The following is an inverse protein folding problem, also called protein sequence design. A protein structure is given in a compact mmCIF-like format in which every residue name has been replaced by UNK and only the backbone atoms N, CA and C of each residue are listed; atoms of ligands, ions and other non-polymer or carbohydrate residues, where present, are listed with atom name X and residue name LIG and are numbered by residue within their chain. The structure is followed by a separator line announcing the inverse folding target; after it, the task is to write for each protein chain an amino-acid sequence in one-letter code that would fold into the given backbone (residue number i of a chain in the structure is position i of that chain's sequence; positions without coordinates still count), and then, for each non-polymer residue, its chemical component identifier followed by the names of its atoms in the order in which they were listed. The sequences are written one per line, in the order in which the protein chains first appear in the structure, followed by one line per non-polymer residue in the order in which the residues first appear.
data_IF_850779094330
#
_entry.id   IF_850779094330
#
_cell.length_a   1.000
_cell.length_b   1.000
_cell.length_c   1.000
_cell.angle_alpha   90.00
_cell.angle_beta   90.00
_cell.angle_gamma   90.00
#
_symmetry.space_group_name_H-M   'P 1'
#
loop_
_entity.id
_entity.type
_entity.pdbx_description
1 polymer ?
#
# COMPACT_ATOMS: atom_id res chain seq x y z
N UNK A 1 -2.03 -32.99 -30.25
CA UNK A 1 -1.90 -31.70 -29.92
C UNK A 1 -2.64 -31.36 -28.87
N UNK A 2 -2.23 -31.14 -27.53
CA UNK A 2 -2.61 -30.84 -26.10
C UNK A 2 -3.72 -29.78 -26.03
N UNK A 3 -4.56 -30.12 -25.72
CA UNK A 3 -6.25 -29.05 -25.67
C UNK A 3 -5.23 -28.31 -25.16
N UNK A 4 -4.48 -27.80 -23.94
CA UNK A 4 -3.63 -26.46 -23.53
C UNK A 4 -3.39 -25.97 -24.33
N UNK A 5 -2.44 -26.23 -25.41
CA UNK A 5 -1.75 -25.82 -26.30
C UNK A 5 -2.50 -24.84 -27.04
N UNK A 6 -4.01 -24.87 -27.37
CA UNK A 6 -4.92 -24.71 -28.45
C UNK A 6 -5.48 -23.25 -27.21
N UNK A 7 -6.00 -23.55 -26.00
CA UNK A 7 -6.09 -22.45 -25.01
C UNK A 7 -5.11 -21.63 -24.72
N UNK A 8 -3.73 -21.97 -24.40
CA UNK A 8 -2.54 -20.77 -24.49
C UNK A 8 -2.67 -20.58 -26.10
N UNK A 9 -2.95 -20.72 -27.18
CA UNK A 9 -3.27 -20.00 -28.09
C UNK A 9 -4.01 -19.22 -28.52
N UNK A 10 -4.88 -19.58 -28.13
CA UNK A 10 -6.32 -18.55 -28.00
C UNK A 10 -6.47 -17.58 -26.92
N UNK A 11 -6.12 -17.71 -25.80
CA UNK A 11 -5.86 -16.67 -24.55
C UNK A 11 -4.72 -15.31 -25.12
N UNK A 12 -3.52 -15.97 -25.98
CA UNK A 12 -2.43 -15.16 -26.51
C UNK A 12 -3.15 -14.10 -27.48
N UNK A 13 -4.08 -14.73 -28.33
CA UNK A 13 -4.82 -14.07 -29.49
C UNK A 13 -6.28 -13.46 -29.01
N UNK A 14 -6.57 -13.67 -27.50
CA UNK A 14 -7.25 -12.36 -27.28
C UNK A 14 -6.95 -11.83 -26.12
N UNK A 15 -5.66 -12.00 -26.39
CA UNK A 15 -4.63 -10.27 -25.32
C UNK A 15 -5.40 -10.81 -23.76
N UNK A 16 -5.43 -12.36 -23.36
CA UNK A 16 -5.45 -12.52 -21.95
C UNK A 16 -4.26 -13.07 -21.34
N UNK A 17 -3.48 -12.12 -20.79
CA UNK A 17 -2.51 -12.38 -20.88
C UNK A 17 -2.30 -13.31 -19.46
N UNK A 18 -2.96 -13.05 -18.70
CA UNK A 18 -3.32 -13.88 -17.15
C UNK A 18 -3.63 -15.16 -17.41
N UNK A 19 -4.97 -15.62 -17.81
CA UNK A 19 -5.18 -17.06 -18.42
C UNK A 19 -3.83 -17.32 -19.47
N UNK A 20 -3.02 -16.80 -20.27
CA UNK A 20 -2.37 -17.63 -20.86
C UNK A 20 -0.79 -17.92 -20.05
N UNK A 21 -0.36 -16.96 -18.95
CA UNK A 21 0.43 -17.30 -17.69
C UNK A 21 -0.01 -18.73 -17.21
N UNK A 22 -1.26 -18.75 -16.71
CA UNK A 22 -1.87 -19.72 -15.78
C UNK A 22 -1.34 -21.06 -16.63
N UNK A 23 -1.78 -20.93 -17.81
CA UNK A 23 -1.86 -22.25 -19.03
C UNK A 23 -0.54 -22.64 -19.42
N UNK A 24 0.17 -21.26 -19.53
CA UNK A 24 1.74 -22.12 -19.62
C UNK A 24 2.47 -22.63 -18.43
N UNK A 25 2.11 -21.83 -16.94
CA UNK A 25 2.61 -22.93 -15.56
C UNK A 25 1.73 -23.94 -15.71
N UNK A 26 1.00 -24.47 -16.08
CA UNK A 26 -0.02 -25.66 -16.33
C UNK A 26 0.83 -26.44 -17.18
N UNK A 27 1.28 -26.17 -18.13
CA UNK A 27 1.52 -26.80 -19.19
C UNK A 27 3.55 -27.47 -19.04
N UNK A 28 4.14 -26.28 -18.14
CA UNK A 28 5.05 -26.71 -17.53
C UNK A 28 5.30 -27.79 -16.14
N UNK A 29 4.14 -28.11 -15.76
CA UNK A 29 3.73 -29.32 -14.80
C UNK A 29 3.45 -30.36 -15.58
N UNK A 30 2.37 -30.09 -16.61
CA UNK A 30 2.11 -31.72 -17.61
C UNK A 30 2.83 -31.97 -18.56
N UNK A 31 3.59 -31.66 -19.21
CA UNK A 31 4.77 -32.08 -19.67
C UNK A 31 6.59 -32.14 -19.35
N UNK A 32 6.37 -32.51 -18.05
CA UNK A 32 8.15 -32.45 -17.60
C UNK A 32 9.02 -32.80 -18.40
N UNK A 33 8.94 -33.64 -18.97
CA UNK A 33 9.76 -34.24 -19.64
C UNK A 33 10.89 -33.23 -21.12
N UNK A 34 9.63 -32.23 -21.46
CA UNK A 34 10.25 -31.53 -22.85
C UNK A 34 10.79 -30.35 -22.12
N UNK A 35 10.85 -29.70 -21.02
CA UNK A 35 10.87 -28.43 -20.16
C UNK A 35 12.57 -29.23 -19.46
N UNK A 36 13.22 -28.40 -19.49
CA UNK A 36 14.47 -28.45 -18.30
C UNK A 36 14.37 -27.97 -16.99
N UNK A 37 14.35 -28.85 -15.74
CA UNK A 37 14.17 -28.99 -14.52
C UNK A 37 14.62 -27.27 -14.54
N UNK A 38 15.87 -26.98 -14.40
CA UNK A 38 16.38 -25.82 -13.88
C UNK A 38 15.65 -24.39 -14.29
N UNK A 39 15.09 -24.96 -15.80
CA UNK A 39 14.61 -23.50 -16.62
C UNK A 39 12.49 -23.58 -16.32
N UNK A 40 12.14 -24.90 -15.61
CA UNK A 40 10.40 -24.60 -15.14
C UNK A 40 11.11 -23.81 -14.05
N UNK A 41 11.89 -24.44 -12.88
CA UNK A 41 12.04 -23.89 -11.73
C UNK A 41 12.70 -22.09 -11.84
N UNK A 42 12.99 -21.85 -12.89
CA UNK A 42 12.88 -20.48 -13.41
C UNK A 42 12.06 -19.58 -14.04
N UNK A 43 10.90 -20.43 -14.22
CA UNK A 43 9.97 -20.00 -15.43
C UNK A 43 8.79 -19.61 -14.46
N UNK A 44 8.32 -20.84 -13.81
CA UNK A 44 7.26 -20.97 -13.67
C UNK A 44 6.37 -20.00 -11.96
N UNK A 45 7.49 -19.81 -11.32
CA UNK A 45 7.30 -18.45 -10.56
C UNK A 45 6.69 -17.52 -10.81
N UNK A 46 7.75 -16.96 -12.27
CA UNK A 46 7.37 -15.63 -13.06
C UNK A 46 6.34 -16.06 -14.07
N UNK A 47 6.04 -16.86 -14.11
CA UNK A 47 4.17 -17.07 -14.66
C UNK A 47 3.02 -16.85 -14.04
N UNK A 48 3.45 -17.31 -12.70
CA UNK A 48 2.34 -17.10 -11.79
C UNK A 48 1.80 -16.39 -10.58
N UNK A 49 3.08 -15.87 -10.46
CA UNK A 49 3.84 -14.45 -9.94
C UNK A 49 4.49 -13.51 -11.18
N UNK A 50 4.05 -12.95 -11.75
CA UNK A 50 4.73 -11.77 -12.80
C UNK A 50 6.09 -10.65 -11.61
N UNK A 51 6.87 -10.37 -11.72
CA UNK A 51 7.54 -9.47 -11.72
C UNK A 51 7.13 -8.12 -12.66
N UNK A 52 6.96 -7.59 -11.90
CA UNK A 52 7.40 -6.29 -13.07
C UNK A 52 8.18 -5.96 -13.74
N UNK A 53 8.32 -5.97 -15.61
CA UNK A 53 9.39 -5.84 -15.95
C UNK A 53 10.79 -4.91 -15.29
N UNK A 54 11.54 -5.05 -15.23
CA UNK A 54 12.97 -4.03 -14.76
C UNK A 54 12.70 -2.71 -15.66
N UNK A 55 12.41 -2.47 -16.47
CA UNK A 55 11.97 -0.94 -17.68
C UNK A 55 11.20 -1.05 -16.71
N UNK A 56 9.96 -1.31 -16.01
CA UNK A 56 9.16 -0.55 -15.61
C UNK A 56 9.56 0.36 -14.31
N UNK A 57 10.17 -0.33 -13.70
CA UNK A 57 10.49 -0.16 -12.30
C UNK A 57 11.89 1.03 -12.35
N UNK A 58 12.59 1.18 -14.09
CA UNK A 58 13.39 1.95 -13.90
C UNK A 58 13.45 2.97 -14.83
N UNK A 59 12.18 2.98 -15.91
CA UNK A 59 11.43 4.32 -16.70
C UNK A 59 10.65 4.57 -16.99
N UNK A 60 9.57 5.36 -15.07
CA UNK A 60 8.47 5.41 -15.58
C UNK A 60 8.33 6.69 -16.63
N UNK A 61 6.82 6.83 -16.94
CA UNK A 61 6.63 8.22 -18.10
C UNK A 61 6.62 9.05 -17.50
N UNK A 62 7.66 10.45 -18.03
CA UNK A 62 7.52 11.61 -16.90
C UNK A 62 6.28 11.90 -16.36
N UNK A 63 5.01 11.73 -17.45
CA UNK A 63 4.12 12.11 -17.14
C UNK A 63 3.22 11.42 -15.83
N UNK A 64 3.72 10.50 -15.35
CA UNK A 64 3.63 9.46 -14.50
C UNK A 64 4.03 9.75 -13.30
N UNK A 65 5.01 10.18 -13.15
CA UNK A 65 6.26 10.66 -12.51
C UNK A 65 6.20 11.27 -11.42
N UNK A 66 4.99 12.68 -12.09
CA UNK A 66 4.30 13.94 -11.02
C UNK A 66 3.27 13.44 -10.57
N UNK A 67 2.56 12.10 -10.86
CA UNK A 67 1.25 11.37 -10.29
C UNK A 67 1.68 10.30 -9.72
N UNK A 68 2.45 9.64 -9.74
CA UNK A 68 2.35 8.15 -8.47
C UNK A 68 4.24 8.17 -8.04
N UNK A 69 4.25 7.35 -6.84
CA UNK A 69 5.32 6.86 -6.55
C UNK A 69 4.97 5.33 -7.05
N UNK A 70 5.95 4.81 -7.74
CA UNK A 70 6.76 3.42 -8.55
C UNK A 70 7.19 2.84 -7.59
N UNK A 71 7.36 2.37 -6.66
CA UNK A 71 8.72 1.69 -5.27
C UNK A 71 8.73 0.16 -5.28
N UNK A 72 10.16 -0.35 -5.72
CA UNK A 72 10.27 -1.58 -5.44
C UNK A 72 10.66 -2.09 -4.01
N UNK A 73 9.97 -2.36 -3.29
CA UNK A 73 9.65 -2.28 -1.88
C UNK A 73 10.76 -3.15 -1.16
N UNK A 74 11.21 -4.22 -2.27
CA UNK A 74 12.41 -5.37 -2.10
C UNK A 74 13.81 -4.65 -1.80
N UNK A 75 14.06 -3.30 -1.56
CA UNK A 75 14.98 -2.83 -1.98
C UNK A 75 14.76 -1.94 -0.78
N UNK A 76 13.77 -0.90 -0.92
CA UNK A 76 13.92 0.33 -0.45
C UNK A 76 13.17 0.32 1.02
N UNK A 77 12.25 -0.98 1.38
CA UNK A 77 11.82 -0.81 2.56
C UNK A 77 12.60 -2.02 3.57
N UNK A 78 12.35 -1.71 4.88
CA UNK A 78 13.49 -2.21 5.90
C UNK A 78 11.97 -3.17 6.72
N UNK A 79 11.70 -4.01 6.58
CA UNK A 79 10.71 -4.61 7.00
C UNK A 79 10.89 -4.91 8.93
N UNK A 80 12.22 -5.15 9.09
CA UNK A 80 12.19 -5.09 10.57
C UNK A 80 11.98 -3.87 11.37
N UNK A 81 12.13 -2.61 10.63
CA UNK A 81 11.75 -1.13 11.39
C UNK A 81 10.13 -1.37 11.46
N UNK A 82 9.49 -2.01 11.14
CA UNK A 82 7.98 -2.29 10.92
C UNK A 82 7.84 -2.83 11.62
N UNK A 83 6.78 -2.38 13.16
CA UNK A 83 6.76 -3.22 14.25
C UNK A 83 4.94 -3.79 13.41
N UNK A 84 4.29 -4.74 13.57
CA UNK A 84 2.90 -5.34 13.62
C UNK A 84 2.48 -5.55 14.39
N UNK A 85 1.09 -4.79 14.95
CA UNK A 85 0.38 -5.52 15.84
C UNK A 85 -0.35 -6.67 15.65
N UNK A 86 -1.09 -7.65 16.46
CA UNK A 86 -1.51 -8.56 16.21
C UNK A 86 -3.26 -8.31 15.37
N UNK A 87 -3.59 -6.79 15.77
CA UNK A 87 -4.83 -6.33 14.87
C UNK A 87 -4.26 -6.44 13.08
N UNK A 88 -3.07 -5.93 13.57
CA UNK A 88 -2.50 -5.26 11.82
C UNK A 88 -2.45 -6.14 10.93
N UNK A 89 -1.56 -7.81 11.89
CA UNK A 89 -1.46 -9.19 11.40
C UNK A 89 -2.97 -9.71 10.78
N UNK A 90 -3.57 -9.60 11.13
CA UNK A 90 -5.65 -9.61 11.38
C UNK A 90 -5.93 -9.46 9.85
N UNK A 91 -5.72 -8.11 9.90
CA UNK A 91 -5.66 -7.30 8.70
C UNK A 91 -5.03 -7.36 7.14
N UNK A 92 -3.49 -8.02 7.26
CA UNK A 92 -2.35 -8.40 6.68
C UNK A 92 -3.08 -9.98 6.37
N UNK A 93 -4.01 -10.66 7.27
CA UNK A 93 -3.68 -11.92 6.79
C UNK A 93 -5.05 -12.18 5.55
N UNK A 94 -6.11 -11.01 6.29
CA UNK A 94 -7.26 -11.01 5.41
C UNK A 94 -7.56 -10.48 3.74
N UNK A 95 -6.61 -9.27 3.85
CA UNK A 95 -6.29 -8.94 1.95
C UNK A 95 -5.09 -10.25 1.39
N UNK A 96 -4.38 -10.92 2.17
CA UNK A 96 -3.74 -12.04 1.42
C UNK A 96 -4.98 -13.33 0.81
N UNK A 97 -5.60 -13.62 1.99
CA UNK A 97 -6.26 -14.53 1.45
C UNK A 97 -7.08 -14.07 0.27
N UNK A 98 -8.19 -13.10 0.40
CA UNK A 98 -8.57 -12.28 -0.60
C UNK A 98 -8.14 -12.27 -2.10
N UNK A 99 -6.52 -11.89 -1.97
CA UNK A 99 -6.09 -11.97 -3.01
C UNK A 99 -5.75 -13.35 -3.44
N UNK A 100 -5.40 -14.16 -2.47
CA UNK A 100 -5.50 -15.84 -3.08
C UNK A 100 -6.87 -16.51 -4.10
N UNK A 101 -7.64 -15.98 -3.45
CA UNK A 101 -8.73 -16.23 -3.68
C UNK A 101 -9.24 -15.62 -4.77
N UNK A 102 -8.87 -14.66 -5.27
CA UNK A 102 -9.56 -13.52 -6.50
C UNK A 102 -9.04 -14.65 -7.94
N UNK A 103 -8.32 -15.39 -7.83
CA UNK A 103 -8.03 -16.34 -9.63
C UNK A 103 -9.08 -17.44 -9.21
N UNK A 104 -9.25 -18.19 -7.90
CA UNK A 104 -10.65 -19.25 -7.93
C UNK A 104 -12.01 -18.31 -8.38
N UNK A 105 -12.12 -17.26 -7.68
CA UNK A 105 -13.25 -16.46 -7.63
C UNK A 105 -13.74 -15.94 -9.42
N UNK A 106 -12.24 -15.71 -9.81
CA UNK A 106 -12.14 -15.17 -11.32
C UNK A 106 -13.07 -16.76 -12.57
N UNK A 107 -12.24 -17.96 -12.40
CA UNK A 107 -12.74 -19.27 -13.01
C UNK A 107 -13.66 -19.07 -12.53
N UNK A 108 -14.54 -18.90 -11.73
CA UNK A 108 -15.79 -19.17 -11.24
C UNK A 108 -16.90 -18.49 -12.01
N UNK A 109 -16.30 -17.19 -12.20
CA UNK A 109 -17.12 -16.09 -13.16
C UNK A 109 -18.28 -14.98 -11.97
N UNK A 110 -17.30 -15.34 -10.75
CA UNK A 110 -18.06 -14.34 -9.44
C UNK A 110 -17.06 -13.18 -9.75
N UNK A 111 -17.95 -12.07 -9.96
CA UNK A 111 -17.58 -10.86 -9.75
C UNK A 111 -16.80 -10.07 -8.71
N UNK A 112 -15.24 -10.12 -8.30
CA UNK A 112 -14.77 -9.62 -7.45
C UNK A 112 -13.63 -8.59 -7.58
N UNK A 113 -13.76 -7.59 -6.78
CA UNK A 113 -13.03 -6.55 -6.84
C UNK A 113 -11.69 -6.76 -5.63
N UNK A 114 -10.51 -7.14 -5.73
CA UNK A 114 -9.67 -7.05 -4.88
C UNK A 114 -9.40 -5.44 -4.07
N UNK A 115 -10.32 -5.00 -3.39
CA UNK A 115 -10.34 -3.71 -2.92
C UNK A 115 -10.27 -3.56 -1.68
N UNK A 116 -9.51 -3.15 -0.85
CA UNK A 116 -9.65 -2.68 0.54
C UNK A 116 -9.40 -1.64 1.31
N UNK A 117 -11.03 -0.90 2.02
CA UNK A 117 -10.25 0.25 2.53
C UNK A 117 -9.53 0.48 3.78
N UNK A 118 -8.72 1.38 4.13
CA UNK A 118 -7.85 1.48 5.48
C UNK A 118 -8.27 2.66 6.06
N UNK A 119 -9.11 3.06 7.02
CA UNK A 119 -9.05 4.23 7.63
C UNK A 119 -8.89 4.32 8.96
N UNK A 120 -8.96 5.60 9.45
CA UNK A 120 -8.00 5.95 11.20
C UNK A 120 -7.35 7.29 11.10
N UNK A 121 -7.11 7.71 12.43
CA UNK A 121 -6.67 9.04 12.37
C UNK A 121 -5.32 9.07 11.26
N UNK A 122 -5.08 10.05 11.72
CA UNK A 122 -3.45 10.58 10.80
C UNK A 122 -2.33 10.21 11.68
N UNK A 123 -1.36 9.63 10.50
CA UNK A 123 -0.12 8.52 11.55
C UNK A 123 -0.08 7.88 12.24
N UNK A 124 -1.36 6.59 11.89
CA UNK A 124 -1.58 5.40 12.66
C UNK A 124 -1.31 5.02 11.42
N UNK A 125 -0.22 5.55 10.32
CA UNK A 125 0.65 4.53 9.62
C UNK A 125 0.14 3.51 8.36
N UNK A 126 -1.26 4.52 7.82
CA UNK A 126 -2.02 3.48 6.74
C UNK A 126 -0.92 3.00 5.56
N UNK A 127 0.22 4.47 5.25
CA UNK A 127 0.69 4.16 4.05
C UNK A 127 1.85 2.87 4.40
N UNK A 128 2.61 3.06 5.62
CA UNK A 128 3.45 1.94 5.92
C UNK A 128 2.96 0.91 5.53
N UNK A 129 2.01 0.49 6.19
CA UNK A 129 1.03 -0.71 6.09
C UNK A 129 0.80 -0.93 5.18
N UNK A 130 0.45 -0.34 3.74
CA UNK A 130 0.70 -0.55 2.53
C UNK A 130 1.66 -0.73 1.90
N UNK A 131 3.17 -0.78 2.48
CA UNK A 131 4.43 -0.64 2.04
C UNK A 131 5.08 -2.04 2.21
N UNK A 132 4.22 -2.64 3.56
CA UNK A 132 4.79 -3.85 4.47
C UNK A 132 3.63 -4.75 3.35
N UNK A 133 2.69 -4.56 3.46
CA UNK A 133 1.81 -5.27 2.59
C UNK A 133 2.79 -5.97 1.09
N UNK A 134 2.93 -4.93 0.91
CA UNK A 134 3.89 -5.17 -0.77
C UNK A 134 5.12 -5.80 -1.07
N UNK A 135 5.65 -5.78 0.32
CA UNK A 135 7.02 -6.62 0.80
C UNK A 135 6.64 -7.53 1.25
N UNK A 136 5.59 -7.81 1.80
CA UNK A 136 5.11 -9.36 2.31
C UNK A 136 4.61 -10.34 1.47
N UNK A 137 4.20 -9.44 0.35
CA UNK A 137 3.45 -9.82 -1.07
C UNK A 137 4.43 -9.89 -2.01
N UNK A 138 5.34 -9.42 -1.71
CA UNK A 138 6.72 -9.65 -3.11
C UNK A 138 5.99 -8.69 -4.12
N UNK A 139 5.39 -7.85 -3.67
CA UNK A 139 4.94 -7.03 -5.06
C UNK A 139 4.97 -5.61 -4.95
N UNK A 140 5.46 -4.89 -5.99
CA UNK A 140 5.58 -3.44 -6.65
C UNK A 140 4.64 -2.98 -5.05
N UNK A 141 4.99 -1.76 -5.01
CA UNK A 141 3.98 -0.57 -4.32
C UNK A 141 4.01 0.15 -5.24
N UNK A 142 2.76 0.76 -5.55
CA UNK A 142 2.28 1.97 -6.21
C UNK A 142 1.31 3.16 -5.49
N UNK A 143 2.27 3.98 -5.15
CA UNK A 143 1.30 5.45 -4.70
C UNK A 143 1.14 6.30 -5.18
N UNK A 144 -0.50 6.77 -4.84
CA UNK A 144 -0.51 7.94 -5.12
C UNK A 144 -1.47 8.42 -4.31
N UNK A 145 -1.23 9.94 -4.29
CA UNK A 145 -1.86 10.48 -3.29
C UNK A 145 -2.54 11.85 -3.84
N UNK A 146 -3.58 11.51 -3.40
CA UNK A 146 -4.79 12.13 -4.10
C UNK A 146 -5.10 13.56 -4.17
N UNK A 147 -4.59 14.08 -3.09
CA UNK A 147 -5.18 15.73 -2.34
C UNK A 147 -3.65 16.55 -3.17
N UNK A 148 -2.53 15.56 -3.87
CA UNK A 148 -1.87 16.62 -4.82
C UNK A 148 -2.54 16.85 -6.77
N UNK A 149 -3.45 15.72 -6.71
CA UNK A 149 -3.72 15.64 -7.94
C UNK A 149 -5.22 16.47 -8.06
N UNK A 150 -5.93 17.22 -6.91
CA UNK A 150 -6.61 18.34 -6.87
C UNK A 150 -6.25 19.43 -6.97
N UNK A 151 -6.75 20.36 -7.85
CA UNK A 151 -6.04 21.78 -7.50
C UNK A 151 -5.50 22.26 -9.33
N UNK A 152 -5.77 21.53 -10.22
CA UNK A 152 -5.35 21.20 -11.88
C UNK A 152 -6.14 21.96 -12.03
N UNK A 153 -6.10 21.99 -13.68
CA UNK A 153 -7.36 22.74 -14.46
C UNK A 153 -9.09 21.55 -14.46
N UNK A 154 -10.07 22.27 -14.94
CA UNK A 154 -11.28 21.54 -15.26
C UNK A 154 -11.35 20.05 -15.60
N UNK A 155 -11.18 18.84 -15.51
CA UNK A 155 -11.32 17.69 -16.00
C UNK A 155 -9.78 17.17 -15.82
N UNK A 156 -8.92 17.32 -15.39
CA UNK A 156 -7.33 17.20 -15.47
C UNK A 156 -7.59 15.92 -14.38
N UNK A 157 -8.05 16.21 -13.28
CA UNK A 157 -8.23 15.12 -12.04
C UNK A 157 -8.83 13.72 -12.47
N UNK A 158 -9.72 13.90 -13.60
CA UNK A 158 -10.35 12.86 -14.27
C UNK A 158 -9.53 12.36 -15.19
N UNK A 159 -8.67 12.75 -16.32
CA UNK A 159 -7.79 12.40 -17.09
C UNK A 159 -6.29 11.61 -16.37
N UNK A 160 -5.98 11.87 -15.46
CA UNK A 160 -4.53 11.82 -14.03
C UNK A 160 -5.26 10.42 -13.74
N UNK A 161 -5.87 10.23 -12.91
CA UNK A 161 -7.07 9.25 -13.19
C UNK A 161 -6.58 8.04 -13.56
N UNK A 162 -7.23 8.68 -14.92
CA UNK A 162 -7.84 7.03 -15.59
C UNK A 162 -6.12 6.73 -16.54
N UNK A 163 -5.48 7.95 -16.62
CA UNK A 163 -3.48 7.63 -16.94
C UNK A 163 -3.04 6.12 -15.73
N UNK A 164 -3.36 6.78 -14.97
CA UNK A 164 -2.37 5.76 -13.14
C UNK A 164 -3.64 4.62 -13.48
N UNK A 165 -4.61 4.59 -14.11
CA UNK A 165 -5.18 3.42 -13.94
C UNK A 165 -4.65 2.16 -14.96
N UNK A 166 -4.93 2.83 -16.17
CA UNK A 166 -4.52 1.89 -17.10
C UNK A 166 -2.88 1.73 -17.37
N UNK A 167 -2.03 3.02 -15.96
CA UNK A 167 -1.00 1.82 -15.92
C UNK A 167 -1.05 0.80 -15.04
N UNK A 168 -1.36 0.53 -14.18
CA UNK A 168 -1.30 -0.30 -13.28
C UNK A 168 -2.22 -0.99 -13.54
N UNK A 169 -2.79 -0.98 -14.70
CA UNK A 169 -3.70 -2.34 -15.07
C UNK A 169 -2.69 -3.19 -15.53
N UNK A 170 -1.34 -3.00 -16.14
CA UNK A 170 -0.31 -3.79 -16.57
C UNK A 170 0.62 -4.52 -15.93
N UNK A 171 0.02 -4.24 -14.35
CA UNK A 171 1.22 -4.44 -13.44
C UNK A 171 0.60 -5.29 -12.10
N UNK A 172 0.92 -6.44 -12.24
CA UNK A 172 0.41 -6.88 -10.45
C UNK A 172 1.58 -6.19 -9.24
N UNK A 173 0.53 -5.72 -8.96
CA UNK A 173 1.03 -4.83 -7.31
C UNK A 173 0.29 -3.95 -6.61
N UNK A 174 0.64 -3.37 -5.59
CA UNK A 174 -0.14 -2.83 -4.45
C UNK A 174 -0.13 -1.68 -4.69
N UNK A 175 -1.22 -0.96 -4.96
CA UNK A 175 -1.81 -0.25 -5.75
C UNK A 175 -2.38 0.99 -4.39
N UNK A 176 -1.87 2.07 -4.06
CA UNK A 176 -2.68 2.66 -3.00
C UNK A 176 -3.10 4.26 -3.27
N UNK A 177 -4.11 4.40 -2.89
CA UNK A 177 -4.77 5.49 -3.25
C UNK A 177 -4.79 6.35 -1.54
N UNK A 178 -3.95 7.30 -1.56
CA UNK A 178 -4.14 8.13 -0.17
C UNK A 178 -5.01 9.30 0.01
N UNK A 179 -5.23 9.66 0.81
CA UNK A 179 -5.95 10.71 0.91
C UNK A 179 -7.48 10.55 0.48
N UNK A 180 -8.45 9.51 0.30
CA UNK A 180 -9.20 8.68 -0.44
C UNK A 180 -10.75 10.44 -0.29
N UNK A 181 -10.63 10.92 1.00
CA UNK A 181 -11.54 11.85 0.83
C UNK A 181 -11.46 13.43 0.15
N UNK A 182 -10.14 13.14 -0.67
CA UNK A 182 -9.92 14.70 -1.39
C UNK A 182 -11.00 14.22 -2.37
N UNK A 183 -11.40 13.37 -3.10
CA UNK A 183 -12.13 13.14 -4.34
C UNK A 183 -13.17 12.58 -4.50
N UNK A 184 -13.19 11.61 -3.06
CA UNK A 184 -14.74 10.60 -3.13
C UNK A 184 -15.02 11.43 -1.85
N UNK A 185 -15.43 12.76 -1.81
CA UNK A 185 -16.37 13.31 -0.78
C UNK A 185 -18.31 13.08 -1.55
N UNK A 186 -18.96 12.69 -0.04
CA UNK A 186 -19.99 12.27 -0.18
C UNK A 186 -21.07 13.93 -0.79
N UNK A 187 -22.22 13.47 -1.93
CA UNK A 187 -22.67 14.45 -2.61
C UNK A 187 -23.57 15.61 -1.83
N UNK A 188 -24.17 15.01 -0.41
CA UNK A 188 -24.76 15.81 0.51
C UNK A 188 -24.00 17.14 1.05
N UNK A 189 -22.50 16.87 1.06
CA UNK A 189 -21.82 17.87 1.45
C UNK A 189 -21.26 19.02 0.84
N UNK A 190 -21.40 19.00 -0.49
CA UNK A 190 -20.40 19.76 -1.58
C UNK A 190 -21.72 21.02 -1.73
N UNK A 191 -21.43 21.84 -1.67
CA UNK A 191 -21.72 23.64 -1.91
C UNK A 191 -21.82 22.93 -3.65
N UNK A 192 -23.17 23.91 -3.13
CA UNK A 192 -24.10 23.87 -5.11
C UNK A 192 -23.32 25.14 -5.61
N UNK A 193 -22.43 24.55 -6.85
CA UNK A 193 -21.18 25.37 -7.98
C UNK A 193 -20.93 24.37 -8.90
N UNK A 194 -19.82 25.35 -9.40
CA UNK A 194 -19.08 24.55 -10.48
C UNK A 194 -17.93 23.56 -9.81
N UNK A 195 -17.44 23.88 -8.88
CA UNK A 195 -16.36 22.92 -8.35
C UNK A 195 -17.11 21.58 -7.43
N UNK A 196 -18.53 21.63 -7.10
CA UNK A 196 -19.05 20.57 -6.78
C UNK A 196 -19.31 19.73 -7.82
N UNK A 197 -19.79 20.13 -8.74
CA UNK A 197 -20.38 19.69 -9.90
C UNK A 197 -18.67 18.95 -10.78
N UNK A 198 -18.01 19.29 -10.66
CA UNK A 198 -16.48 18.67 -10.82
C UNK A 198 -16.00 17.81 -10.12
N UNK A 199 -16.13 17.90 -8.62
CA UNK A 199 -15.66 16.83 -7.83
C UNK A 199 -16.86 15.60 -7.83
N UNK A 200 -18.07 16.05 -8.07
CA UNK A 200 -18.93 14.74 -8.28
C UNK A 200 -18.53 13.99 -9.83
N UNK A 201 -18.27 14.56 -10.85
CA UNK A 201 -17.74 14.00 -11.89
C UNK A 201 -16.52 13.26 -11.98
N UNK A 202 -15.50 14.05 -10.75
CA UNK A 202 -14.20 13.40 -10.11
C UNK A 202 -14.45 11.53 -9.45
N UNK A 203 -15.18 11.73 -8.71
CA UNK A 203 -16.01 10.64 -7.95
C UNK A 203 -16.43 9.45 -8.89
N UNK A 204 -17.46 9.67 -10.05
CA UNK A 204 -18.19 9.18 -11.07
C UNK A 204 -17.03 8.26 -11.93
N UNK A 205 -15.91 9.26 -11.95
CA UNK A 205 -14.36 8.93 -12.52
C UNK A 205 -13.87 7.75 -12.06
N UNK A 206 -13.45 8.11 -10.62
CA UNK A 206 -12.79 6.77 -9.56
C UNK A 206 -13.43 5.95 -9.66
N UNK A 207 -14.78 5.93 -9.61
CA UNK A 207 -15.84 4.76 -9.48
C UNK A 207 -15.69 4.04 -10.66
N UNK A 208 -15.80 4.26 -12.12
CA UNK A 208 -15.14 3.93 -13.56
C UNK A 208 -13.93 3.15 -13.23
N UNK A 209 -13.14 3.78 -13.19
CA UNK A 209 -11.51 2.98 -12.71
C UNK A 209 -11.35 2.39 -12.10
N UNK A 210 -11.79 2.22 -10.54
CA UNK A 210 -12.04 1.28 -9.90
C UNK A 210 -12.98 -0.27 -10.37
N UNK A 211 -14.19 -0.11 -11.16
CA UNK A 211 -14.54 -1.08 -11.94
C UNK A 211 -13.58 -1.86 -12.75
N UNK A 212 -12.76 -1.03 -13.44
CA UNK A 212 -11.70 -1.89 -14.63
C UNK A 212 -10.16 -2.17 -14.28
N UNK A 213 -10.18 -2.21 -13.12
CA UNK A 213 -9.15 -2.57 -12.26
C UNK A 213 -9.04 -4.46 -11.95
N UNK A 214 -7.88 -4.73 -12.72
CA UNK A 214 -7.64 -6.28 -12.80
C UNK A 214 -7.18 -6.98 -11.21
N UNK A 215 -7.54 -8.07 -11.35
CA UNK A 215 -7.26 -8.87 -10.14
C UNK A 215 -6.36 -9.24 -9.63
N UNK A 216 -5.14 -9.02 -10.42
CA UNK A 216 -3.47 -9.49 -9.63
C UNK A 216 -3.16 -7.74 -9.43
N UNK A 217 -4.16 -6.78 -8.99
CA UNK A 217 -3.96 -5.95 -8.61
C UNK A 217 -4.47 -5.67 -7.17
N UNK A 218 -4.04 -5.24 -6.25
CA UNK A 218 -4.13 -5.18 -4.47
C UNK A 218 -4.53 -4.21 -4.81
N UNK A 219 -5.75 -3.24 -4.53
CA UNK A 219 -5.95 -2.40 -4.60
C UNK A 219 -6.41 -1.31 -3.23
N UNK A 220 -5.60 -0.31 -2.43
CA UNK A 220 -5.80 -0.47 -1.42
C UNK A 220 -6.27 1.44 -1.44
N UNK A 221 -7.04 1.60 -0.63
CA UNK A 221 -7.60 3.08 -0.13
C UNK A 221 -7.40 3.85 1.32
N UNK A 222 -6.88 5.04 1.35
CA UNK A 222 -6.71 5.08 2.60
C UNK A 222 -7.41 6.70 2.60
N UNK A 223 -7.90 7.16 4.10
CA UNK A 223 -8.77 8.00 4.53
C UNK A 223 -8.47 8.28 5.70
N UNK A 224 -8.74 9.96 6.46
CA UNK A 224 -8.50 9.67 7.44
C UNK A 224 -10.30 9.99 8.13
N UNK A 225 -11.09 10.43 6.97
CA UNK A 225 -12.20 10.41 7.20
C UNK A 225 -13.13 10.04 6.43
N UNK A 226 -13.48 8.59 6.94
CA UNK A 226 -14.24 7.31 6.42
C UNK A 226 -15.90 8.06 6.52
N UNK A 227 -16.36 9.18 7.18
CA UNK A 227 -17.37 9.42 7.35
C UNK A 227 -18.05 10.32 6.50
N UNK A 228 -17.09 11.20 5.85
CA UNK A 228 -16.95 12.08 4.59
C UNK A 228 -17.28 11.26 3.14
N UNK A 229 -17.12 10.15 2.91
CA UNK A 229 -16.65 9.41 1.61
C UNK A 229 -18.60 9.46 1.09
N UNK A 230 -18.62 9.05 -0.40
CA UNK A 230 -19.50 8.72 -0.83
C UNK A 230 -19.79 7.19 -0.50
N UNK A 231 -21.27 7.08 -0.16
CA UNK A 231 -21.63 5.35 -0.17
C UNK A 231 -21.45 4.55 -1.36
N UNK A 232 -21.48 5.14 -2.33
CA UNK A 232 -21.19 4.53 -3.88
C UNK A 232 -19.94 4.10 -3.97
N UNK A 233 -18.74 4.94 -3.39
CA UNK A 233 -17.68 4.61 -3.23
C UNK A 233 -17.19 3.70 -2.11
N UNK A 234 -17.71 3.65 -1.19
CA UNK A 234 -17.49 2.63 0.30
C UNK A 234 -18.23 1.31 -0.16
N UNK A 235 -18.93 1.04 -1.15
CA UNK A 235 -19.69 -0.04 -1.57
C UNK A 235 -18.58 -0.56 -2.68
N UNK A 236 -17.70 -0.33 -2.89
CA UNK A 236 -16.92 -0.75 -3.88
C UNK A 236 -15.63 -1.38 -3.01
N UNK A 237 -15.49 -1.15 -2.41
CA UNK A 237 -14.40 -1.47 -1.50
C UNK A 237 -14.94 -3.42 -0.58
N UNK A 238 -14.20 -3.99 -1.04
CA UNK A 238 -14.69 -5.63 -0.77
C UNK A 238 -13.98 -5.94 1.14
N UNK A 239 -13.61 -5.22 1.77
CA UNK A 239 -13.35 -5.04 2.85
C UNK A 239 -12.84 -3.93 3.42
N UNK A 240 -13.48 -3.13 4.67
CA UNK A 240 -12.81 -2.03 5.38
C UNK A 240 -12.49 -2.24 6.40
N UNK A 241 -10.85 -2.02 7.05
CA UNK A 241 -10.08 -2.08 8.25
C UNK A 241 -10.38 -0.68 8.70
N UNK A 242 -10.34 -0.55 10.03
CA UNK A 242 -9.91 0.38 11.06
C UNK A 242 -7.90 -0.07 11.73
N UNK A 243 -7.15 1.11 11.07
CA UNK A 243 -5.81 1.02 11.82
C UNK A 243 -6.03 2.18 12.83
N UNK A 244 -6.15 1.63 13.85
CA UNK A 244 -5.83 2.12 15.36
C UNK A 244 -5.16 2.60 15.82
N UNK A 245 -4.47 3.60 16.71
CA UNK A 245 -3.73 3.93 17.12
C UNK A 245 -2.84 2.77 18.22
N UNK A 246 -1.88 2.42 18.78
CA UNK A 246 -1.56 1.61 19.23
C UNK A 246 -1.67 1.71 20.62
N UNK A 247 -2.11 0.58 21.00
CA UNK A 247 -2.21 1.27 22.77
C UNK A 247 -1.01 0.92 23.67
N UNK A 248 -0.96 1.74 24.46
CA UNK A 248 0.35 2.03 25.47
C UNK A 248 1.56 0.79 25.41
N UNK A 249 1.06 -0.61 25.49
CA UNK A 249 2.24 -1.64 25.58
C UNK A 249 2.53 -1.96 24.55
N UNK A 250 1.54 -1.66 23.34
CA UNK A 250 2.05 -2.02 21.71
C UNK A 250 2.60 -1.07 21.21
N UNK A 251 2.68 0.02 21.66
CA UNK A 251 3.48 1.51 21.57
C UNK A 251 5.07 1.37 22.09
N UNK A 252 5.09 0.89 23.02
CA UNK A 252 6.36 0.49 23.93
C UNK A 252 7.09 -0.61 23.04
N UNK A 253 6.83 -1.82 23.17
CA UNK A 253 7.12 -2.91 22.08
C UNK A 253 7.70 -2.11 20.83
N UNK A 254 6.93 -1.57 20.04
CA UNK A 254 7.35 -0.77 18.78
C UNK A 254 8.09 0.38 19.12
N UNK A 255 8.10 0.55 19.73
CA UNK A 255 9.77 2.00 20.09
C UNK A 255 10.99 0.64 20.54
N UNK A 256 10.66 0.31 20.75
CA UNK A 256 11.59 -0.91 21.62
C UNK A 256 12.25 -1.64 20.37
N UNK A 257 11.53 -2.13 19.54
CA UNK A 257 11.86 -3.04 18.60
C UNK A 257 12.25 -2.21 16.90
N UNK A 258 12.12 -0.98 17.14
CA UNK A 258 12.58 -0.15 16.62
C UNK A 258 14.02 0.75 17.28
N UNK A 259 14.02 1.23 18.10
CA UNK A 259 15.70 1.19 18.82
C UNK A 259 16.21 0.69 18.18
N UNK A 260 16.00 -1.24 18.77
CA UNK A 260 16.73 -2.50 19.15
C UNK A 260 17.15 -2.52 17.17
N UNK A 261 16.44 -2.41 16.03
CA UNK A 261 16.76 -2.84 15.29
C UNK A 261 18.15 -1.56 14.57
N UNK A 262 17.65 -0.22 15.30
CA UNK A 262 18.39 0.79 14.36
C UNK A 262 19.87 0.13 15.07
N UNK A 263 19.89 0.23 16.03
CA UNK A 263 21.48 -0.65 17.01
C UNK A 263 21.80 -1.44 15.52
N UNK A 264 21.28 -2.52 15.61
CA UNK A 264 22.03 -3.85 14.63
C UNK A 264 21.76 -3.23 13.02
N UNK A 265 21.11 -2.67 12.75
CA UNK A 265 21.48 -2.34 10.94
C UNK A 265 22.28 -1.24 11.09
N UNK A 266 22.52 -0.16 12.24
CA UNK A 266 23.31 1.22 12.24
C UNK A 266 24.79 0.91 12.55
N UNK A 267 24.67 -0.41 13.49
CA UNK A 267 26.18 -0.76 13.80
C UNK A 267 26.53 0.58 15.34
N UNK A 268 25.50 1.09 15.43
CA UNK A 268 25.17 1.75 16.81
C UNK A 268 25.27 1.33 18.23
N UNK A 269 25.65 1.95 19.30
CA UNK A 269 25.11 1.23 20.65
C UNK A 269 24.39 2.33 21.92
N UNK A 270 22.98 2.51 21.25
CA UNK A 270 22.38 3.57 21.70
C UNK A 270 21.58 2.77 22.97
N UNK A 271 21.37 3.42 23.91
CA UNK A 271 20.99 3.00 25.09
C UNK A 271 19.71 3.61 25.65
N UNK A 272 18.80 2.99 26.41
CA UNK A 272 17.88 4.20 26.93
C UNK A 272 17.04 3.60 28.04
N UNK A 273 16.50 4.25 28.80
CA UNK A 273 15.84 3.70 29.70
C UNK A 273 14.25 3.56 29.68
N UNK A 274 13.82 2.83 29.74
CA UNK A 274 12.49 1.92 29.89
C UNK A 274 11.25 2.85 30.20
N UNK A 275 11.25 3.33 31.73
CA UNK A 275 10.73 4.11 32.30
C UNK A 275 10.58 5.58 31.48
N UNK A 276 11.21 5.83 30.67
CA UNK A 276 10.58 7.16 29.31
C UNK A 276 10.03 6.75 28.59
N UNK A 277 10.63 5.51 27.98
CA UNK A 277 9.71 5.53 26.63
C UNK A 277 8.44 5.36 26.99
N UNK A 278 7.91 4.24 28.16
CA UNK A 278 6.62 3.72 28.68
C UNK A 278 5.91 5.48 29.11
N UNK A 279 6.87 5.89 29.61
CA UNK A 279 6.13 7.57 29.79
C UNK A 279 5.37 8.47 28.83
N UNK A 280 6.32 7.94 27.42
CA UNK A 280 6.24 8.83 26.20
C UNK A 280 5.17 7.99 26.04
N UNK A 281 4.65 6.99 25.72
CA UNK A 281 4.37 6.35 25.05
C UNK A 281 2.49 5.82 25.56
N UNK A 282 2.33 6.31 27.02
CA UNK A 282 1.39 6.60 27.88
C UNK A 282 0.66 7.62 27.58
N UNK A 283 1.78 8.60 26.28
CA UNK A 283 0.43 10.01 26.25
C UNK A 283 -0.27 9.63 25.06
N UNK A 284 -0.63 8.81 24.60
CA UNK A 284 -1.38 7.94 23.48
C UNK A 284 -1.50 9.12 22.11
N UNK A 285 0.55 9.05 21.73
CA UNK A 285 0.90 9.36 20.84
C UNK A 285 0.13 8.16 18.98
N UNK A 286 0.28 8.80 17.84
CA UNK A 286 -0.01 8.39 16.72
C UNK A 286 1.39 7.38 16.63
N UNK A 287 1.69 6.31 15.41
CA UNK A 287 2.98 5.67 15.46
C UNK A 287 3.49 6.78 14.90
N UNK A 288 3.53 7.37 13.88
CA UNK A 288 4.06 8.47 13.07
C UNK A 288 4.89 9.64 14.10
N UNK A 289 4.06 9.98 15.03
CA UNK A 289 4.78 10.85 15.91
C UNK A 289 5.80 9.94 17.12
N UNK A 290 5.29 8.95 17.09
CA UNK A 290 6.35 7.99 18.05
C UNK A 290 8.01 8.05 17.95
N UNK A 291 7.67 7.46 16.18
CA UNK A 291 9.05 6.94 15.39
C UNK A 291 9.56 8.93 14.99
N UNK A 292 9.03 9.67 14.69
CA UNK A 292 9.89 11.29 14.72
C UNK A 292 10.13 11.61 15.88
N UNK A 293 9.39 11.69 17.05
CA UNK A 293 10.12 11.66 18.31
C UNK A 293 11.69 10.58 18.85
N UNK A 294 11.24 9.14 18.42
CA UNK A 294 12.69 8.68 18.49
C UNK A 294 13.46 9.04 17.70
N UNK A 295 13.39 9.52 16.07
CA UNK A 295 14.96 9.32 15.16
C UNK A 295 14.98 10.81 15.45
N UNK A 296 14.49 11.67 16.20
CA UNK A 296 15.27 12.90 16.71
C UNK A 296 15.85 12.87 18.29
N UNK A 297 15.16 11.85 19.17
CA UNK A 297 16.46 11.49 20.00
C UNK A 297 17.34 10.67 19.35
N UNK A 298 17.29 9.63 18.53
CA UNK A 298 18.25 9.28 17.90
C UNK A 298 19.97 10.00 17.84
N UNK A 299 19.40 11.28 16.51
CA UNK A 299 20.34 11.94 16.50
C UNK A 299 20.79 12.82 17.20
N UNK A 300 20.69 13.17 18.37
CA UNK A 300 20.89 13.58 19.53
C UNK A 300 21.65 12.63 20.24
N UNK A 301 21.30 11.58 20.60
CA UNK A 301 21.88 10.59 21.17
C UNK A 301 23.65 10.64 20.48
N UNK A 302 23.85 10.04 19.16
CA UNK A 302 24.72 9.76 18.41
C UNK A 302 25.71 11.06 18.33
N UNK A 303 25.26 12.37 18.73
CA UNK A 303 25.90 13.79 18.58
C UNK A 303 26.72 13.96 19.82
N UNK A 304 26.18 12.96 21.32
CA UNK A 304 26.14 13.48 22.61
C UNK A 304 27.01 12.22 23.63
N UNK A 305 26.23 11.62 24.07
CA UNK A 305 26.47 10.38 24.81
C UNK A 305 25.99 8.88 24.54
N UNK A 306 24.99 8.85 23.08
CA UNK A 306 24.76 7.56 22.96
C UNK A 306 23.15 7.24 23.64
N UNK A 307 22.96 8.09 24.36
CA UNK A 307 21.78 7.83 25.29
C UNK A 307 20.27 8.51 24.64
N UNK A 308 19.49 7.56 24.58
CA UNK A 308 18.15 7.73 23.75
C UNK A 308 17.24 8.69 25.01
N UNK A 309 16.76 9.83 24.83
CA UNK A 309 15.72 10.75 26.08
C UNK A 309 14.55 11.42 25.05
N UNK A 310 13.50 10.30 25.53
CA UNK A 310 12.63 10.40 24.54
C UNK A 310 12.30 12.09 25.43
N UNK A 311 11.83 11.88 26.66
CA UNK A 311 11.05 13.11 27.77
C UNK A 311 11.52 14.55 27.07
N UNK A 312 12.98 14.45 27.19
CA UNK A 312 13.68 15.76 27.18
C UNK A 312 13.12 17.01 26.04
N UNK A 313 12.78 15.89 24.99
CA UNK A 313 11.62 16.61 23.90
C UNK A 313 10.71 17.39 24.29
N UNK A 314 9.62 16.87 24.82
CA UNK A 314 8.44 17.56 25.37
C UNK A 314 8.28 18.33 25.93
N UNK A 315 9.27 19.05 27.24
CA UNK A 315 8.96 20.07 27.89
C UNK A 315 9.57 20.92 26.79
N UNK A 316 10.74 21.36 25.78
CA UNK A 316 10.76 22.14 24.97
C UNK A 316 9.64 22.39 23.20
N UNK A 317 9.21 21.74 22.76
CA UNK A 317 8.43 21.55 22.03
C UNK A 317 6.69 22.14 22.90
N UNK A 318 6.42 21.63 23.92
CA UNK A 318 5.66 22.64 24.46
C UNK A 318 5.70 24.39 24.58
N UNK A 319 6.98 24.53 25.47
CA UNK A 319 7.63 26.11 24.93
C UNK A 319 7.17 26.95 24.06
N UNK A 320 8.15 25.87 22.76
CA UNK A 320 7.87 26.72 21.60
C UNK A 320 6.42 26.69 20.88
N UNK A 321 5.41 25.88 21.33
CA UNK A 321 4.11 26.81 20.55
C UNK A 321 3.05 27.07 21.26
N UNK A 322 3.54 27.88 22.44
CA UNK A 322 2.93 29.20 22.82
C UNK A 322 3.30 30.29 23.04
N UNK A 323 5.01 30.51 22.42
CA UNK A 323 5.28 31.87 22.02
C UNK A 323 4.80 31.97 20.40
#
# INVERSE_FOLDING_TARGET
MNELYLHLLQAVALNNMSEARLIAAQLCWDVPQDIPTDFRDWLVPRLVDPQPPADVLNNLPPELERLLIFEDVSKTFVPERYWVSDREKKVLEDIISQNDACHMLEAAKIPFLNATLLWGQSGTGKSQFGRYLAYTMGKPFVYVNLCNMVGASLGETGRNLRTIFDFVEGIPCVFMLDELDAIAVNRGSIATGGSGDEMTRTTIGLMQCMDTVRKDVVLLAATNRKDMLDAAVLRRFTAIHELKAFLPDEAVEMVVSYLTNVNETGGLSLTWDEKDIKEQCQIGRAQGELINLCNRAIVRAVQNDNVIRLTAEDERARKNRWN
#
